data_IF_499715379519
#
_entry.id   IF_499715379519
#
_cell.length_a   1.000
_cell.length_b   1.000
_cell.length_c   1.000
_cell.angle_alpha   90.00
_cell.angle_beta   90.00
_cell.angle_gamma   90.00
#
_symmetry.space_group_name_H-M   'P 1'
#
loop_
_entity.id
_entity.type
_entity.pdbx_description
1 polymer ?
#
# COMPACT_ATOMS: atom_id res chain seq x y z
N UNK A 1 -14.09 -12.60 5.26
CA UNK A 1 -12.87 -11.68 5.07
C UNK A 1 -14.06 -10.67 5.14
N UNK A 2 -13.80 -9.43 6.21
CA UNK A 2 -14.48 -8.31 6.27
C UNK A 2 -13.72 -7.15 5.39
N UNK A 3 -14.56 -6.03 5.45
CA UNK A 3 -14.04 -4.65 4.67
C UNK A 3 -12.90 -4.21 4.83
N UNK A 4 -12.33 -4.34 6.10
CA UNK A 4 -10.79 -3.79 6.49
C UNK A 4 -9.91 -4.79 6.33
N UNK A 5 -9.92 -6.42 6.48
CA UNK A 5 -8.86 -7.45 5.61
C UNK A 5 -8.81 -6.96 4.47
N UNK A 6 -9.93 -7.15 3.68
CA UNK A 6 -9.36 -5.98 1.82
C UNK A 6 -8.89 -5.05 2.17
N UNK A 7 -9.07 -3.86 2.33
CA UNK A 7 -8.41 -3.30 2.24
C UNK A 7 -7.13 -2.93 2.65
N UNK A 8 -6.53 -3.67 3.70
CA UNK A 8 -5.27 -4.20 4.51
C UNK A 8 -4.68 -4.66 3.16
N UNK A 9 -5.19 -5.64 2.39
CA UNK A 9 -4.39 -7.20 1.69
C UNK A 9 -4.02 -5.96 0.58
N UNK A 10 -4.93 -5.50 -0.18
CA UNK A 10 -5.05 -4.03 -1.31
C UNK A 10 -3.81 -3.24 -0.85
N UNK A 11 -3.50 -3.08 0.25
CA UNK A 11 -2.49 -1.74 1.19
C UNK A 11 -1.00 -2.45 0.85
N UNK A 12 -1.29 -3.69 1.32
CA UNK A 12 0.45 -4.86 1.17
C UNK A 12 0.26 -5.17 -0.39
N UNK A 13 -0.60 -5.40 -0.83
CA UNK A 13 -0.46 -5.60 -1.91
C UNK A 13 0.07 -4.60 -3.15
N UNK A 14 0.08 -3.29 -3.05
CA UNK A 14 0.19 -2.07 -3.60
C UNK A 14 1.76 -2.24 -3.16
N UNK A 15 2.15 -2.58 -1.94
CA UNK A 15 3.62 -1.53 -1.07
C UNK A 15 4.19 -2.57 -1.89
N UNK A 16 4.17 -3.93 -2.01
CA UNK A 16 4.70 -5.08 -2.47
C UNK A 16 5.45 -4.14 -4.10
N UNK A 17 4.14 -4.22 -4.45
CA UNK A 17 4.50 -4.34 -6.17
C UNK A 17 5.01 -2.83 -6.35
N UNK A 18 5.17 -1.27 -5.65
CA UNK A 18 5.65 -0.54 -5.73
C UNK A 18 7.25 -0.57 -5.35
N UNK A 19 7.24 -1.63 -4.03
CA UNK A 19 9.07 -2.00 -3.89
C UNK A 19 9.63 -2.98 -4.31
N UNK A 20 9.50 -4.06 -5.46
CA UNK A 20 9.68 -4.36 -6.39
C UNK A 20 10.14 -3.67 -7.59
N UNK A 21 8.73 -2.34 -8.15
CA UNK A 21 9.31 -1.34 -9.07
C UNK A 21 10.24 -0.59 -8.54
N UNK A 22 11.01 0.04 -7.40
CA UNK A 22 11.67 0.69 -6.65
C UNK A 22 12.80 -0.03 -6.92
N UNK A 23 12.95 -1.61 -6.70
CA UNK A 23 14.21 -1.93 -6.91
C UNK A 23 14.51 -2.57 -8.75
N UNK A 24 13.78 -2.10 -9.20
CA UNK A 24 14.11 -2.47 -10.65
C UNK A 24 13.51 -3.50 -11.43
N UNK A 25 12.65 -4.12 -10.90
CA UNK A 25 11.98 -5.77 -10.99
C UNK A 25 11.11 -5.33 -12.41
N UNK A 26 10.49 -5.68 -13.54
CA UNK A 26 9.79 -5.14 -14.42
C UNK A 26 8.08 -5.48 -13.84
N UNK A 27 7.60 -4.90 -13.95
CA UNK A 27 5.77 -4.82 -13.47
C UNK A 27 5.15 -6.08 -14.69
N UNK A 28 5.33 -5.23 -15.89
CA UNK A 28 4.37 -5.83 -17.12
C UNK A 28 3.23 -5.71 -17.00
N UNK A 29 2.02 -5.56 -18.11
CA UNK A 29 0.96 -5.42 -18.35
C UNK A 29 0.04 -5.22 -17.38
N UNK A 30 -0.53 -6.56 -16.88
CA UNK A 30 -1.03 -7.14 -15.94
C UNK A 30 -1.12 -6.68 -14.95
N UNK A 31 0.19 -6.53 -13.75
CA UNK A 31 0.59 -6.27 -12.79
C UNK A 31 0.50 -4.50 -12.97
N UNK A 32 0.66 -4.28 -13.99
CA UNK A 32 0.55 -2.64 -14.05
C UNK A 32 -0.76 -2.63 -13.70
N UNK A 33 -1.80 -2.55 -14.67
CA UNK A 33 -3.05 -2.36 -14.68
C UNK A 33 -3.85 -2.79 -13.19
N UNK A 34 -3.31 -3.82 -12.64
CA UNK A 34 -4.16 -4.08 -10.94
C UNK A 34 -3.69 -3.59 -10.32
N UNK A 35 -1.82 -3.00 -10.41
CA UNK A 35 -1.63 -1.98 -9.43
C UNK A 35 -2.37 -0.49 -9.35
N UNK A 36 -2.35 0.04 -10.74
CA UNK A 36 -3.12 1.60 -10.38
C UNK A 36 -4.70 0.59 -10.46
N UNK A 37 -5.52 -0.09 -10.98
CA UNK A 37 -6.70 -0.33 -9.99
C UNK A 37 -6.89 -0.25 -8.68
N UNK A 38 -5.63 -1.17 -8.26
CA UNK A 38 -5.82 -0.89 -6.65
C UNK A 38 -5.29 0.61 -5.62
N UNK A 39 -4.52 1.03 -6.81
CA UNK A 39 -4.36 2.50 -6.10
C UNK A 39 -5.26 3.23 -6.14
N UNK A 40 -6.09 3.33 -7.26
CA UNK A 40 -7.62 3.96 -7.04
C UNK A 40 -8.36 3.55 -6.07
N UNK A 41 -8.40 2.48 -5.98
CA UNK A 41 -9.26 1.86 -5.05
C UNK A 41 -8.80 2.28 -3.42
N UNK A 42 -7.77 2.03 -3.48
CA UNK A 42 -7.40 2.95 -2.01
C UNK A 42 -7.49 4.01 -1.70
N UNK A 43 -6.96 4.88 -2.35
CA UNK A 43 -7.33 6.45 -2.37
C UNK A 43 -8.73 6.44 -2.23
N UNK A 44 -9.80 5.90 -2.64
CA UNK A 44 -11.10 6.35 -2.36
C UNK A 44 -11.60 5.54 -1.29
N UNK A 45 -10.90 4.35 -0.54
CA UNK A 45 -11.59 3.50 0.44
C UNK A 45 -10.75 4.22 1.59
N UNK A 46 -9.43 4.81 1.64
CA UNK A 46 -8.97 5.42 2.83
C UNK A 46 -9.87 6.53 3.38
N UNK A 47 -10.47 7.58 2.54
CA UNK A 47 -11.09 8.53 2.80
C UNK A 47 -12.71 7.95 3.55
N UNK A 48 -13.14 6.97 3.62
CA UNK A 48 -13.88 6.33 4.00
C UNK A 48 -14.15 5.21 4.95
N UNK A 49 -13.24 4.84 5.43
CA UNK A 49 -12.63 3.88 6.02
C UNK A 49 -12.56 4.34 7.91
N UNK A 50 -13.06 3.44 8.69
CA UNK A 50 -12.64 3.82 9.83
C UNK A 50 -11.70 3.08 10.27
N UNK A 51 -10.29 3.40 11.07
CA UNK A 51 -9.39 3.11 10.92
C UNK A 51 -8.72 3.26 12.21
N UNK A 52 -9.91 2.98 13.31
CA UNK A 52 -9.99 2.40 14.80
C UNK A 52 -9.66 1.19 14.67
N UNK A 53 -9.73 0.35 14.03
CA UNK A 53 -9.57 -0.56 14.04
C UNK A 53 -7.73 -1.22 14.38
N UNK A 54 -7.26 -0.24 13.67
CA UNK A 54 -5.55 -0.37 13.69
C UNK A 54 -4.76 0.30 15.13
N UNK A 55 -6.04 1.05 16.16
CA UNK A 55 -5.95 1.17 17.56
C UNK A 55 -4.81 2.81 17.79
N UNK A 56 -4.80 3.53 15.88
CA UNK A 56 -4.14 4.42 16.33
C UNK A 56 -4.95 6.18 16.57
N UNK A 57 -4.92 5.71 17.66
CA UNK A 57 -5.94 7.20 18.71
C UNK A 57 -5.17 8.51 17.73
N UNK A 58 -3.71 8.62 17.58
CA UNK A 58 -3.43 9.53 17.30
C UNK A 58 -2.51 10.45 16.10
N UNK A 59 -2.85 8.98 15.62
CA UNK A 59 -1.90 9.02 14.13
C UNK A 59 -2.95 9.14 13.04
N UNK A 60 -4.09 8.54 13.22
CA UNK A 60 -5.23 7.87 12.25
C UNK A 60 -5.60 8.82 11.21
N UNK A 61 -5.27 10.62 10.99
CA UNK A 61 -5.40 11.30 9.79
C UNK A 61 -4.29 11.54 9.13
N UNK A 62 -3.12 11.33 10.08
CA UNK A 62 -1.27 11.11 9.24
C UNK A 62 -1.47 10.07 8.49
N UNK A 63 -2.30 8.71 8.82
CA UNK A 63 -2.29 7.23 8.46
C UNK A 63 -3.03 7.69 7.22
N UNK A 64 -4.27 7.99 6.70
CA UNK A 64 -4.90 8.38 5.78
C UNK A 64 -3.97 9.30 5.01
N UNK A 65 -3.47 10.38 5.37
CA UNK A 65 -2.27 11.12 4.07
C UNK A 65 -1.52 10.29 3.83
N UNK A 66 -0.47 9.42 4.51
CA UNK A 66 0.11 8.26 4.12
C UNK A 66 -0.04 7.72 3.27
N UNK A 67 -1.38 6.56 3.33
CA UNK A 67 -1.88 6.13 2.48
C UNK A 67 -2.54 6.54 0.96
N UNK A 68 -2.73 8.04 0.79
CA UNK A 68 -3.24 8.50 -0.12
C UNK A 68 -2.11 9.10 -1.26
N UNK A 69 -0.69 9.30 -0.53
CA UNK A 69 0.42 10.34 -1.13
C UNK A 69 1.20 8.64 -1.63
N UNK A 70 0.90 7.48 -0.56
CA UNK A 70 0.97 6.32 -1.96
C UNK A 70 0.31 5.86 -2.88
N UNK A 71 -0.98 6.28 -2.52
CA UNK A 71 -1.84 5.79 -4.08
C UNK A 71 -1.12 6.39 -4.91
N UNK A 72 -0.66 7.87 -4.73
CA UNK A 72 -0.58 8.62 -5.75
C UNK A 72 0.97 8.52 -6.35
N UNK A 73 1.49 8.38 -5.53
CA UNK A 73 2.96 7.79 -6.10
C UNK A 73 3.30 6.86 -6.52
N UNK A 74 2.29 5.97 -6.03
CA UNK A 74 2.51 4.67 -6.96
C UNK A 74 2.02 4.45 -8.58
N UNK A 75 1.18 5.43 -8.53
CA UNK A 75 0.06 5.46 -10.07
C UNK A 75 1.37 6.16 -11.10
N UNK A 76 2.33 7.08 -10.16
CA UNK A 76 3.11 7.67 -10.90
C UNK A 76 4.51 7.10 -11.59
N UNK A 77 4.95 6.08 -10.68
CA UNK A 77 5.89 5.21 -10.71
C UNK A 77 5.61 4.72 -11.55
N UNK A 78 4.08 3.56 -11.26
CA UNK A 78 3.76 2.69 -12.49
C UNK A 78 3.85 2.63 -13.77
N UNK A 79 2.56 4.40 -13.82
CA UNK A 79 2.68 4.55 -15.02
C UNK A 79 3.82 4.63 -16.32
N UNK A 80 5.00 4.79 -15.21
CA UNK A 80 6.62 5.70 -16.00
C UNK A 80 6.30 7.30 -16.58
N UNK A 81 5.15 7.57 -15.98
CA UNK A 81 4.82 8.90 -16.35
C UNK A 81 5.50 10.22 -15.28
N UNK A 82 6.69 9.63 -14.69
CA UNK A 82 7.66 10.76 -13.53
C UNK A 82 8.57 10.07 -13.63
N UNK A 83 9.80 10.46 -14.02
CA UNK A 83 11.02 10.28 -13.33
C UNK A 83 11.16 10.18 -12.01
N UNK A 84 11.34 9.40 -11.17
CA UNK A 84 11.91 9.38 -9.98
C UNK A 84 13.42 9.62 -9.27
N UNK A 85 13.57 10.56 -8.96
CA UNK A 85 14.78 10.73 -9.02
C UNK A 85 15.11 10.41 -7.12
N UNK A 86 16.16 10.25 -7.36
CA UNK A 86 16.80 9.83 -5.67
C UNK A 86 15.92 10.11 -4.56
N UNK A 87 15.68 11.50 -4.25
CA UNK A 87 14.64 11.77 -3.10
C UNK A 87 13.62 11.60 -3.12
N UNK A 88 13.09 11.74 -4.10
CA UNK A 88 11.48 10.98 -4.21
C UNK A 88 11.56 9.10 -4.03
N UNK A 89 12.63 8.46 -4.49
CA UNK A 89 12.31 7.16 -4.26
C UNK A 89 12.57 7.12 -3.14
N UNK A 90 13.41 7.44 -1.99
CA UNK A 90 13.59 7.89 -0.55
C UNK A 90 12.22 8.03 0.25
N UNK A 91 11.69 8.76 -0.30
CA UNK A 91 10.39 9.77 0.24
C UNK A 91 9.30 8.36 0.13
N UNK A 92 9.55 7.95 -0.81
CA UNK A 92 8.53 6.56 -1.22
C UNK A 92 8.43 5.75 0.09
N UNK A 93 9.98 5.26 0.15
CA UNK A 93 10.34 4.54 1.17
C UNK A 93 9.86 4.58 2.51
N UNK A 94 10.31 5.68 3.02
CA UNK A 94 9.85 6.48 4.50
C UNK A 94 8.47 6.37 4.18
N UNK A 95 7.57 6.70 3.02
CA UNK A 95 6.43 7.05 3.01
C UNK A 95 5.54 5.29 3.07
N UNK A 96 6.09 4.64 2.48
CA UNK A 96 6.11 2.69 2.83
C UNK A 96 6.01 2.14 4.25
N UNK A 97 7.43 2.87 4.70
CA UNK A 97 7.87 2.10 6.52
C UNK A 97 6.76 2.98 7.06
N UNK A 98 6.45 3.92 7.40
CA UNK A 98 5.94 4.46 7.87
C UNK A 98 4.18 3.81 8.01
N UNK A 99 4.05 3.22 7.18
CA UNK A 99 2.66 2.63 6.63
C UNK A 99 2.67 1.49 7.17
N UNK A 100 3.58 0.68 7.04
CA UNK A 100 4.08 -0.31 7.54
C UNK A 100 4.04 -0.73 8.63
N UNK A 101 4.98 0.35 9.84
CA UNK A 101 4.80 0.45 10.74
C UNK A 101 3.09 -0.07 11.74
N UNK A 102 2.60 1.12 11.00
CA UNK A 102 1.26 1.21 11.51
C UNK A 102 0.17 0.28 11.45
N UNK A 103 0.22 -0.50 10.31
CA UNK A 103 -0.94 -1.06 9.64
C UNK A 103 -0.48 -2.75 9.73
N UNK A 104 1.03 -2.89 9.73
CA UNK A 104 1.62 -4.69 9.99
C UNK A 104 2.65 -4.53 10.91
N UNK A 105 2.32 -3.81 12.10
CA UNK A 105 3.75 -3.96 13.02
C UNK A 105 4.47 -5.52 13.82
N UNK A 106 5.56 -5.97 12.59
CA UNK A 106 6.00 -7.02 13.20
C UNK A 106 5.53 -8.13 13.74
N UNK A 107 4.06 -8.45 13.65
CA UNK A 107 3.64 -9.57 14.33
C UNK A 107 3.10 -10.69 12.58
N UNK A 108 3.92 -11.69 12.56
CA UNK A 108 3.87 -12.74 11.31
C UNK A 108 2.48 -12.17 10.71
N UNK A 109 2.25 -11.66 9.82
CA UNK A 109 1.06 -11.67 8.96
C UNK A 109 -0.23 -12.91 9.51
N UNK A 110 -0.56 -13.62 9.86
CA UNK A 110 -1.30 -14.71 10.34
C UNK A 110 -2.62 -14.56 9.72
N UNK A 111 -2.62 -13.39 8.88
CA UNK A 111 -3.33 -12.88 7.85
C UNK A 111 -3.25 -14.12 6.74
N UNK A 112 -1.96 -14.88 6.29
CA UNK A 112 -1.61 -15.97 4.78
C UNK A 112 -2.59 -17.05 6.17
N UNK A 113 -2.59 -17.39 7.01
CA UNK A 113 -2.53 -18.79 7.49
C UNK A 113 -3.47 -19.56 7.08
N UNK A 114 -4.69 -18.58 7.09
CA UNK A 114 -6.09 -19.40 6.49
C UNK A 114 -6.09 -19.52 5.18
N UNK A 115 -5.75 -18.26 4.50
CA UNK A 115 -5.55 -18.27 2.95
C UNK A 115 -4.51 -19.59 2.44
N UNK A 116 -3.55 -19.80 2.87
CA UNK A 116 -2.57 -21.04 2.56
C UNK A 116 -3.23 -22.25 3.29
N UNK A 117 -4.52 -22.33 4.02
CA UNK A 117 -4.41 -23.72 4.04
C UNK A 117 -5.44 -24.69 3.06
N UNK A 118 -6.09 -24.31 2.16
CA UNK A 118 -6.85 -24.27 1.10
C UNK A 118 -6.38 -24.45 -0.45
N UNK A 119 -5.16 -23.86 -0.20
CA UNK A 119 -4.81 -24.20 -1.34
C UNK A 119 -3.50 -25.47 -1.48
#
# INVERSE_FOLDING_TARGET
MNGNDVFLLRLHLLIVIVKAALKGYPIGEIRKSAALDTAVMLHRQISNIDITFLNLKTSSHLFKERVKLLSVMATAIISETYPLGIHRRQAMLDNIEMITEYAFPRKSLKLFHEVLKVA
#
